data_IF_496274501760
#
_entry.id   IF_496274501760
#
_cell.length_a   1.000
_cell.length_b   1.000
_cell.length_c   1.000
_cell.angle_alpha   90.00
_cell.angle_beta   90.00
_cell.angle_gamma   90.00
#
_symmetry.space_group_name_H-M   'P 1'
#
loop_
_entity.id
_entity.type
_entity.pdbx_description
1 polymer ?
#
# COMPACT_ATOMS: atom_id res chain seq x y z
N UNK A 1 -17.91 -2.15 -0.32
CA UNK A 1 -16.25 -1.89 -0.02
C UNK A 1 -15.90 -3.01 -0.50
N UNK A 2 -16.21 -4.19 0.66
CA UNK A 2 -15.55 -5.65 1.06
C UNK A 2 -16.30 -6.36 -0.17
N UNK A 3 -17.30 -6.19 -0.58
CA UNK A 3 -17.89 -6.71 -2.01
C UNK A 3 -16.94 -6.51 -3.13
N UNK A 4 -16.62 -5.12 -3.37
CA UNK A 4 -16.13 -4.42 -4.70
C UNK A 4 -14.60 -5.24 -4.79
N UNK A 5 -14.07 -5.95 -3.60
CA UNK A 5 -12.78 -6.64 -3.75
C UNK A 5 -12.91 -7.96 -4.64
N UNK A 6 -14.01 -8.10 -3.71
CA UNK A 6 -14.59 -9.98 -3.82
C UNK A 6 -15.19 -9.60 -5.41
N UNK A 7 -15.93 -8.89 -6.46
CA UNK A 7 -16.06 -8.31 -7.38
C UNK A 7 -15.09 -7.77 -8.86
N UNK A 8 -14.49 -9.17 -9.14
CA UNK A 8 -14.12 -8.73 -10.51
C UNK A 8 -15.07 -8.05 -11.35
N UNK A 9 -15.55 -6.91 -10.70
CA UNK A 9 -16.40 -6.26 -12.00
C UNK A 9 -15.07 -5.59 -12.93
N UNK A 10 -15.10 -6.15 -14.35
CA UNK A 10 -14.30 -5.90 -15.73
C UNK A 10 -15.02 -4.35 -15.84
N UNK A 11 -14.06 -3.56 -15.53
CA UNK A 11 -14.85 -1.93 -16.04
C UNK A 11 -13.54 -2.42 -17.04
N UNK A 12 -13.97 -2.89 -18.28
CA UNK A 12 -12.98 -2.69 -20.00
C UNK A 12 -12.82 -1.71 -20.01
N UNK A 13 -11.40 -1.48 -20.04
CA UNK A 13 -11.05 0.09 -20.73
C UNK A 13 -11.75 0.33 -22.24
N UNK A 14 -11.97 1.68 -22.66
CA UNK A 14 -12.66 2.07 -23.66
C UNK A 14 -11.58 1.62 -24.77
N UNK A 15 -11.63 0.84 -25.98
CA UNK A 15 -10.55 0.71 -26.74
C UNK A 15 -9.86 2.12 -27.47
N UNK A 16 -10.80 3.51 -27.22
CA UNK A 16 -10.40 4.50 -28.24
C UNK A 16 -9.49 5.27 -27.26
N UNK A 17 -8.51 4.80 -26.19
CA UNK A 17 -7.38 5.75 -25.44
C UNK A 17 -6.17 5.32 -25.42
N UNK A 18 -5.76 4.84 -26.78
CA UNK A 18 -4.49 4.23 -26.98
C UNK A 18 -4.11 5.82 -27.83
N UNK A 19 -3.61 6.64 -27.05
CA UNK A 19 -2.94 7.71 -27.38
C UNK A 19 -1.60 7.65 -27.59
N UNK A 20 -0.80 8.06 -28.66
CA UNK A 20 0.43 7.51 -29.30
C UNK A 20 0.96 8.97 -29.28
N UNK A 21 2.49 9.53 -29.27
CA UNK A 21 2.89 8.41 -28.34
C UNK A 21 2.72 8.39 -26.51
N UNK A 22 2.65 7.28 -25.75
CA UNK A 22 2.61 6.82 -24.80
C UNK A 22 3.06 7.63 -23.80
N UNK A 23 2.61 7.92 -22.31
CA UNK A 23 3.47 8.49 -20.82
C UNK A 23 4.00 7.51 -20.39
N UNK A 24 4.63 7.61 -19.07
CA UNK A 24 4.90 6.54 -18.68
C UNK A 24 3.55 6.55 -17.52
N UNK A 25 2.78 6.83 -17.41
CA UNK A 25 1.37 6.69 -16.34
C UNK A 25 0.79 6.17 -17.23
N UNK A 26 0.43 6.72 -18.79
CA UNK A 26 -0.58 5.89 -19.54
C UNK A 26 -0.09 4.79 -19.43
N UNK A 27 1.05 4.22 -19.51
CA UNK A 27 1.37 2.36 -19.70
C UNK A 27 1.10 2.06 -18.16
N UNK A 28 1.49 2.49 -17.43
CA UNK A 28 0.95 1.92 -15.72
C UNK A 28 -0.39 2.59 -15.26
N UNK A 29 -1.29 2.68 -16.19
CA UNK A 29 -2.81 2.97 -16.09
C UNK A 29 -2.92 1.95 -16.64
N UNK A 30 -3.06 1.73 -18.09
CA UNK A 30 -3.25 0.19 -19.21
C UNK A 30 -2.90 -0.79 -18.44
N UNK A 31 -1.93 -1.08 -17.90
CA UNK A 31 -1.25 -2.32 -17.08
C UNK A 31 -1.79 -2.30 -15.62
N UNK A 32 -2.34 -1.86 -14.87
CA UNK A 32 -3.21 -1.89 -14.28
C UNK A 32 -4.67 -2.06 -14.19
N UNK A 33 -4.91 -1.31 -15.32
CA UNK A 33 -6.43 -1.60 -16.14
C UNK A 33 -6.70 -3.41 -16.63
N UNK A 34 -5.23 -3.38 -17.37
CA UNK A 34 -5.28 -4.86 -18.02
C UNK A 34 -5.26 -6.29 -16.73
N UNK A 35 -4.24 -5.91 -15.81
CA UNK A 35 -3.83 -6.95 -15.16
C UNK A 35 -4.69 -7.34 -13.44
N UNK A 36 -5.73 -8.34 -13.94
CA UNK A 36 -6.12 -8.52 -12.50
C UNK A 36 -5.74 -8.62 -11.41
N UNK A 37 -4.80 -9.29 -11.21
CA UNK A 37 -3.75 -8.97 -9.98
C UNK A 37 -3.88 -7.77 -9.35
N UNK A 38 -2.93 -6.59 -10.52
CA UNK A 38 -2.65 -5.36 -10.19
C UNK A 38 -4.03 -4.80 -9.65
N UNK A 39 -5.15 -4.89 -10.53
CA UNK A 39 -6.53 -4.32 -9.91
C UNK A 39 -6.86 -4.77 -8.46
N UNK A 40 -6.87 -5.91 -7.87
CA UNK A 40 -6.92 -6.73 -6.58
C UNK A 40 -5.98 -5.90 -5.93
N UNK A 41 -5.07 -5.37 -6.22
CA UNK A 41 -3.98 -4.61 -4.99
C UNK A 41 -4.61 -3.57 -5.25
N UNK A 42 -4.68 -3.11 -6.20
CA UNK A 42 -5.41 -1.41 -5.64
C UNK A 42 -6.66 -1.03 -5.17
N UNK A 43 -6.86 -1.93 -5.17
CA UNK A 43 -8.63 -2.29 -4.60
C UNK A 43 -8.04 -2.02 -3.08
N UNK A 44 -7.08 -3.07 -2.90
CA UNK A 44 -7.33 -3.38 -1.37
C UNK A 44 -6.50 -2.16 -0.56
N UNK A 45 -5.16 -1.46 -1.42
CA UNK A 45 -4.47 -0.31 -1.35
C UNK A 45 -5.62 0.70 -1.07
N UNK A 46 -6.75 1.02 -2.24
CA UNK A 46 -7.32 1.75 -2.16
C UNK A 46 -8.38 1.81 -0.55
N UNK A 47 -8.56 0.68 -0.45
CA UNK A 47 -9.97 0.25 0.82
C UNK A 47 -9.04 0.58 2.16
N UNK A 48 -7.96 0.33 2.23
CA UNK A 48 -7.20 0.62 3.21
C UNK A 48 -6.55 1.90 3.66
N UNK A 49 -6.28 2.81 2.63
CA UNK A 49 -6.25 4.32 3.00
C UNK A 49 -7.92 4.57 2.83
N UNK A 50 -8.58 4.58 2.35
CA UNK A 50 -10.24 5.58 2.78
C UNK A 50 -10.23 4.84 4.22
N UNK A 51 -9.68 3.54 4.87
CA UNK A 51 -10.40 3.26 5.92
C UNK A 51 -9.43 3.77 7.32
N UNK A 52 -8.23 4.39 6.79
CA UNK A 52 -7.50 5.06 7.35
C UNK A 52 -7.96 6.63 7.36
N UNK A 53 -8.38 7.43 6.33
CA UNK A 53 -9.05 8.26 5.95
C UNK A 53 -9.88 8.42 7.07
N UNK A 54 -11.20 7.92 6.82
CA UNK A 54 -11.86 7.37 7.72
C UNK A 54 -11.71 8.07 8.91
N UNK A 55 -10.53 7.11 9.47
CA UNK A 55 -10.22 7.09 10.98
C UNK A 55 -9.54 8.54 11.44
N UNK A 56 -9.15 8.81 10.45
CA UNK A 56 -8.69 10.28 10.80
C UNK A 56 -9.63 11.42 10.84
N UNK A 57 -10.40 11.18 9.85
CA UNK A 57 -11.47 12.44 9.94
C UNK A 57 -12.31 12.40 11.25
N UNK A 58 -12.78 10.61 11.83
CA UNK A 58 -13.03 10.87 13.23
C UNK A 58 -12.32 11.04 14.17
N UNK A 59 -10.86 11.05 14.00
CA UNK A 59 -10.22 11.38 15.15
C UNK A 59 -10.41 13.08 15.44
N UNK A 60 -10.21 13.79 14.29
CA UNK A 60 -10.31 15.22 13.78
C UNK A 60 -11.81 15.54 14.19
N UNK A 61 -12.86 15.03 14.53
CA UNK A 61 -14.07 15.25 15.16
C UNK A 61 -13.85 15.46 16.51
N UNK A 62 -13.15 13.84 17.05
CA UNK A 62 -13.45 14.21 18.61
C UNK A 62 -12.71 14.98 19.06
N UNK A 63 -11.26 15.11 19.10
CA UNK A 63 -10.07 15.65 19.53
C UNK A 63 -9.80 16.81 18.84
N UNK A 64 -10.48 17.11 17.94
CA UNK A 64 -9.70 18.51 16.93
C UNK A 64 -8.30 17.93 15.96
N UNK A 65 -8.17 18.71 14.50
CA UNK A 65 -6.84 18.84 14.07
C UNK A 65 -5.66 18.55 14.93
N UNK A 66 -5.15 17.26 14.75
CA UNK A 66 -4.08 16.21 15.08
C UNK A 66 -2.89 17.19 14.58
N UNK A 67 -3.64 17.36 13.08
CA UNK A 67 -2.09 17.73 12.39
C UNK A 67 -1.60 19.22 12.94
N UNK A 68 -0.35 19.10 13.60
CA UNK A 68 0.30 20.27 14.36
C UNK A 68 -0.16 21.38 13.73
N UNK A 69 -0.30 22.73 13.59
CA UNK A 69 0.21 23.90 14.01
C UNK A 69 1.18 23.97 13.30
N UNK A 70 2.10 23.65 12.94
CA UNK A 70 3.38 24.05 12.52
C UNK A 70 3.41 25.77 12.09
N UNK A 71 3.28 26.28 12.82
CA UNK A 71 3.35 27.70 12.89
C UNK A 71 4.62 28.51 11.94
N UNK A 72 4.48 29.07 10.38
CA UNK A 72 5.74 29.49 9.80
C UNK A 72 6.84 30.20 10.57
N UNK A 73 6.44 30.53 11.56
CA UNK A 73 7.39 31.60 12.57
C UNK A 73 8.53 30.91 13.52
N UNK A 74 8.27 29.55 13.17
CA UNK A 74 9.74 28.90 13.02
C UNK A 74 10.01 27.80 12.05
N UNK A 75 10.01 28.80 11.13
CA UNK A 75 10.99 28.29 10.01
C UNK A 75 12.04 27.90 9.96
N UNK A 76 13.04 26.93 9.09
CA UNK A 76 14.10 26.04 9.32
C UNK A 76 15.47 26.75 9.50
N UNK A 77 15.47 26.35 10.40
CA UNK A 77 17.22 27.28 10.85
C UNK A 77 16.78 28.92 11.13
N UNK A 78 15.64 29.32 11.80
CA UNK A 78 15.08 30.63 11.58
C UNK A 78 16.29 31.08 12.38
N UNK A 79 17.09 30.90 13.26
CA UNK A 79 18.12 31.49 13.85
C UNK A 79 19.47 32.07 12.90
N UNK A 80 19.81 30.82 12.26
CA UNK A 80 20.69 31.06 11.22
C UNK A 80 20.48 31.47 9.94
N UNK A 81 18.96 31.78 9.65
CA UNK A 81 18.62 32.54 8.32
C UNK A 81 18.37 34.07 8.61
N UNK A 82 18.01 34.23 9.83
CA UNK A 82 18.54 35.44 10.69
C UNK A 82 19.97 36.53 10.78
N UNK A 83 20.83 35.24 11.16
CA UNK A 83 22.17 35.36 11.40
C UNK A 83 22.53 36.28 10.28
N UNK A 84 22.42 35.00 9.08
CA UNK A 84 22.85 35.26 7.45
C UNK A 84 22.21 36.37 6.76
N UNK A 85 20.69 36.80 7.46
CA UNK A 85 20.31 38.01 7.15
C UNK A 85 20.90 39.53 7.43
N UNK A 86 21.50 39.12 8.38
CA UNK A 86 22.28 40.30 9.65
C UNK A 86 23.62 41.01 8.44
N UNK A 87 24.26 39.69 7.59
CA UNK A 87 25.17 40.04 7.04
C UNK A 87 26.38 39.39 7.71
N UNK A 88 26.10 38.86 9.17
CA UNK A 88 27.31 37.92 9.60
C UNK A 88 27.49 37.11 9.17
N UNK A 89 28.89 36.68 9.04
CA UNK A 89 29.56 35.44 8.65
C UNK A 89 30.85 34.60 9.37
N UNK A 90 30.41 33.58 9.87
CA UNK A 90 31.39 32.47 10.96
C UNK A 90 32.36 32.05 9.97
N UNK A 91 33.44 31.37 9.94
CA UNK A 91 33.83 30.19 9.24
C UNK A 91 33.19 28.77 9.25
N UNK A 92 32.48 28.73 10.44
CA UNK A 92 32.16 27.33 10.36
C UNK A 92 30.56 27.35 10.18
N UNK A 93 30.00 28.42 9.76
CA UNK A 93 28.05 28.76 9.64
C UNK A 93 27.81 28.41 8.20
N UNK A 94 27.10 27.52 8.07
CA UNK A 94 26.30 27.34 6.86
C UNK A 94 25.80 29.02 6.19
N UNK A 95 26.59 29.27 4.77
CA UNK A 95 25.71 30.10 4.05
C UNK A 95 24.55 29.77 3.35
N UNK A 96 23.75 28.54 2.97
CA UNK A 96 22.95 28.74 2.11
C UNK A 96 21.53 28.14 2.58
N UNK A 97 20.94 28.36 2.59
CA UNK A 97 19.50 28.30 3.20
C UNK A 97 18.93 27.28 2.43
N UNK A 98 19.60 26.01 2.07
CA UNK A 98 18.60 24.73 1.78
C UNK A 98 19.23 23.77 2.32
N UNK A 99 18.42 22.40 2.77
CA UNK A 99 18.44 21.23 3.40
C UNK A 99 19.97 20.54 3.25
N UNK A 100 21.13 20.63 2.02
CA UNK A 100 22.25 19.94 1.65
C UNK A 100 22.99 20.71 2.33
N UNK A 101 23.37 21.75 2.84
CA UNK A 101 23.95 22.75 3.10
C UNK A 101 25.03 22.44 3.95
N UNK A 102 24.42 21.76 5.23
CA UNK A 102 25.42 21.28 6.21
C UNK A 102 26.33 20.22 5.46
N UNK A 103 25.96 19.45 4.62
CA UNK A 103 26.81 17.62 4.12
C UNK A 103 27.68 18.76 3.46
N UNK A 104 27.02 19.87 2.36
CA UNK A 104 27.83 20.40 1.25
C UNK A 104 28.94 21.16 1.31
N UNK A 105 28.26 22.03 2.38
CA UNK A 105 29.98 23.05 2.86
C UNK A 105 30.89 22.32 4.36
N UNK A 106 30.08 21.12 4.92
CA UNK A 106 30.90 20.77 6.09
C UNK A 106 30.77 21.84 7.15
N UNK A 107 29.54 22.34 7.24
CA UNK A 107 29.26 23.76 8.04
C UNK A 107 28.49 23.29 9.09
N UNK A 108 27.93 24.14 9.97
CA UNK A 108 26.93 23.99 11.07
C UNK A 108 25.93 25.16 11.32
N UNK A 109 24.70 24.75 11.79
CA UNK A 109 23.84 25.72 12.21
C UNK A 109 23.87 26.42 13.28
N UNK A 110 23.16 27.53 13.47
CA UNK A 110 24.01 28.25 14.95
C UNK A 110 23.39 27.02 15.83
N UNK A 111 24.04 27.45 17.23
CA UNK A 111 23.45 26.58 18.19
C UNK A 111 22.11 26.61 18.79
N UNK A 112 21.56 27.42 18.60
CA UNK A 112 20.30 27.76 18.69
C UNK A 112 19.57 27.09 18.22
N UNK A 113 19.07 26.54 16.72
CA UNK A 113 18.54 25.76 15.88
C UNK A 113 19.29 24.60 15.77
N UNK A 114 20.41 23.98 16.56
CA UNK A 114 21.17 23.18 17.34
C UNK A 114 20.07 22.41 18.55
N UNK A 115 19.81 23.33 19.39
CA UNK A 115 19.40 22.80 20.86
C UNK A 115 18.33 21.91 20.95
N UNK A 116 17.95 21.81 19.51
CA UNK A 116 16.53 20.73 19.31
C UNK A 116 17.00 19.66 19.49
N UNK A 117 17.77 19.08 19.15
CA UNK A 117 18.95 17.62 19.13
C UNK A 117 19.33 16.94 20.59
N UNK A 118 18.24 16.12 20.33
CA UNK A 118 19.22 15.20 21.32
C UNK A 118 19.97 13.78 20.84
N UNK A 119 21.25 13.39 21.33
CA UNK A 119 21.66 12.32 20.95
C UNK A 119 23.28 12.55 20.31
N UNK A 120 24.46 12.53 20.83
CA UNK A 120 25.72 12.39 20.43
C UNK A 120 26.64 11.29 20.23
N UNK A 121 27.63 11.86 19.60
CA UNK A 121 28.62 10.20 19.06
C UNK A 121 28.74 9.72 18.11
N UNK A 122 30.12 8.96 17.60
CA UNK A 122 31.06 9.75 17.65
C UNK A 122 31.79 9.77 16.04
N UNK A 123 32.72 11.11 15.65
CA UNK A 123 33.50 10.61 14.27
C UNK A 123 34.53 9.79 14.17
N UNK A 124 34.04 8.89 13.18
CA UNK A 124 35.26 8.06 12.14
C UNK A 124 33.96 7.13 11.63
N UNK A 125 34.09 7.34 9.88
CA UNK A 125 33.73 6.46 8.88
C UNK A 125 34.58 6.90 7.98
N UNK A 126 35.34 5.43 7.09
CA UNK A 126 35.99 5.45 6.04
C UNK A 126 35.40 6.05 4.94
N UNK A 127 36.45 6.22 3.80
CA UNK A 127 35.85 6.56 2.34
C UNK A 127 35.65 5.61 1.47
N UNK A 128 34.55 5.44 1.13
CA UNK A 128 34.03 4.83 -0.19
C UNK A 128 33.13 5.26 -1.33
N UNK A 129 33.30 5.04 -2.72
CA UNK A 129 33.22 5.87 -3.80
C UNK A 129 31.44 6.17 -4.18
N UNK A 130 31.76 7.44 -4.59
CA UNK A 130 30.51 7.80 -5.45
C UNK A 130 30.09 9.53 -5.28
N UNK A 131 30.84 10.24 -5.79
CA UNK A 131 30.58 11.81 -5.45
C UNK A 131 29.60 12.60 -5.91
N UNK A 132 28.30 11.89 -6.94
CA UNK A 132 27.40 13.38 -7.39
C UNK A 132 26.19 12.55 -6.81
N UNK A 133 25.59 11.68 -5.66
CA UNK A 133 24.73 11.49 -4.75
C UNK A 133 25.04 11.75 -3.22
N UNK A 134 26.03 11.82 -2.95
CA UNK A 134 26.63 12.12 -1.66
C UNK A 134 26.25 13.25 -0.75
N UNK A 135 25.71 14.24 -1.79
CA UNK A 135 25.69 15.76 -1.07
C UNK A 135 24.25 15.60 -0.04
N UNK A 136 23.24 14.83 -0.58
CA UNK A 136 22.18 15.19 0.14
C UNK A 136 21.79 14.85 1.35
N UNK A 137 22.20 14.24 2.60
CA UNK A 137 21.45 14.33 3.85
C UNK A 137 22.67 14.01 4.79
N UNK A 138 22.85 14.99 5.66
CA UNK A 138 23.44 14.97 6.92
C UNK A 138 22.50 16.36 7.45
N UNK A 139 21.55 15.79 7.95
CA UNK A 139 20.78 16.62 9.05
C UNK A 139 20.19 15.84 10.10
N UNK A 140 20.78 15.96 11.34
CA UNK A 140 19.88 15.22 12.48
C UNK A 140 18.65 16.24 12.82
N UNK A 141 17.65 15.80 12.35
CA UNK A 141 16.58 16.36 12.27
C UNK A 141 15.68 16.46 14.01
N UNK A 142 15.41 17.49 14.09
CA UNK A 142 14.74 18.11 15.37
C UNK A 142 13.25 17.22 16.05
N UNK A 143 12.94 17.51 17.35
CA UNK A 143 12.19 16.58 17.80
C UNK A 143 10.96 17.22 16.92
N UNK A 144 10.64 18.60 16.51
CA UNK A 144 10.07 18.91 15.53
C UNK A 144 9.40 18.38 14.77
N UNK A 145 10.68 18.24 13.78
CA UNK A 145 10.43 17.29 11.94
C UNK A 145 10.05 16.10 12.17
N UNK A 146 10.16 15.38 13.50
CA UNK A 146 9.83 13.90 13.85
C UNK A 146 8.28 14.09 14.14
N UNK A 147 8.04 15.12 14.49
CA UNK A 147 6.46 15.04 14.63
C UNK A 147 5.75 15.43 13.18
N UNK A 148 6.37 16.32 12.70
CA UNK A 148 6.08 16.77 11.39
C UNK A 148 5.66 15.17 10.29
N UNK A 149 6.74 14.60 10.74
CA UNK A 149 6.96 13.42 9.62
C UNK A 149 6.22 12.74 10.11
N UNK A 150 6.03 12.32 11.12
CA UNK A 150 4.47 11.60 11.97
C UNK A 150 3.28 11.92 11.22
N UNK A 151 2.93 13.42 11.05
CA UNK A 151 1.55 13.43 10.50
C UNK A 151 1.42 13.50 8.98
N UNK A 152 2.56 13.94 8.52
CA UNK A 152 2.97 13.55 6.67
C UNK A 152 2.77 11.72 6.68
N UNK A 153 3.58 11.10 7.51
CA UNK A 153 3.49 9.64 7.17
C UNK A 153 1.43 9.21 7.66
N UNK A 154 1.29 9.26 8.47
CA UNK A 154 -0.40 9.21 8.65
C UNK A 154 -1.14 10.23 7.27
N UNK A 155 -0.94 10.89 6.57
CA UNK A 155 -1.82 11.32 5.77
C UNK A 155 -0.95 10.51 4.15
N UNK A 156 -0.08 10.09 4.43
CA UNK A 156 0.95 9.65 3.10
C UNK A 156 -0.15 7.57 3.12
N UNK A 157 -0.57 7.44 4.71
CA UNK A 157 -1.17 5.79 4.82
C UNK A 157 -2.16 6.35 4.80
N UNK A 158 -3.11 7.68 4.54
CA UNK A 158 -4.59 7.87 4.40
C UNK A 158 -5.10 8.26 3.11
N UNK A 159 -3.93 7.80 2.05
CA UNK A 159 -4.22 8.45 0.74
C UNK A 159 -4.12 10.02 0.52
N UNK A 160 -4.02 10.88 1.19
CA UNK A 160 -3.92 12.40 1.86
C UNK A 160 -3.17 13.32 1.06
N UNK A 161 -2.61 13.11 0.09
CA UNK A 161 -1.11 13.33 -0.74
C UNK A 161 -0.89 15.15 -0.56
N UNK A 162 -2.21 15.20 -0.57
CA UNK A 162 -2.02 17.08 -1.07
C UNK A 162 -2.09 17.34 0.09
N UNK A 163 -2.36 17.10 1.45
CA UNK A 163 -2.93 17.75 2.52
C UNK A 163 -1.05 17.60 3.16
N UNK A 164 -0.66 16.52 2.84
CA UNK A 164 0.69 16.20 3.28
C UNK A 164 1.72 17.12 3.06
N UNK A 165 0.98 17.49 1.57
CA UNK A 165 2.17 18.31 0.59
C UNK A 165 2.08 19.71 1.23
N UNK A 166 0.47 20.03 1.56
CA UNK A 166 0.46 21.34 2.15
C UNK A 166 1.04 21.64 3.83
N UNK A 167 1.21 20.50 4.25
CA UNK A 167 0.98 20.29 5.92
C UNK A 167 2.92 20.77 5.68
N UNK A 168 3.93 19.78 4.94
CA UNK A 168 5.03 20.29 4.41
C UNK A 168 5.46 22.08 4.11
N UNK A 169 4.53 22.53 3.02
CA UNK A 169 4.89 23.93 2.89
C UNK A 169 4.23 24.73 3.69
N UNK A 170 3.53 24.74 4.95
CA UNK A 170 2.85 25.40 5.85
C UNK A 170 3.71 25.70 7.34
N UNK A 171 4.53 23.85 7.11
CA UNK A 171 5.83 24.24 8.04
C UNK A 171 7.28 24.50 7.63
N UNK A 172 6.97 25.53 5.97
CA UNK A 172 8.17 25.98 5.86
C UNK A 172 9.17 24.72 5.14
N UNK A 173 8.37 24.02 4.94
CA UNK A 173 9.63 22.51 4.68
C UNK A 173 8.89 22.34 2.85
N UNK A 174 8.83 23.17 1.89
CA UNK A 174 8.37 22.99 0.84
C UNK A 174 9.02 22.00 -0.16
N UNK A 175 10.82 21.66 0.06
CA UNK A 175 11.18 20.65 -0.36
C UNK A 175 11.12 19.22 -0.17
N UNK A 176 10.32 18.76 1.07
CA UNK A 176 9.69 18.33 1.73
C UNK A 176 8.71 17.70 0.81
N UNK A 177 7.81 18.57 0.37
CA UNK A 177 6.17 18.16 -0.28
C UNK A 177 6.83 18.23 -1.56
N UNK A 178 7.74 18.73 -2.38
CA UNK A 178 8.33 18.24 -3.74
C UNK A 178 8.84 16.91 -3.93
N UNK A 179 9.41 16.22 -2.89
CA UNK A 179 9.86 15.11 -2.78
C UNK A 179 8.40 13.82 -2.54
N UNK A 180 7.61 13.85 -1.73
CA UNK A 180 6.47 13.20 -2.06
C UNK A 180 5.25 13.30 -2.70
N UNK A 181 5.44 14.27 -3.45
CA UNK A 181 5.04 14.60 -4.94
C UNK A 181 6.10 15.30 -5.54
N UNK A 182 6.44 13.66 -6.32
CA UNK A 182 6.95 14.03 -8.00
C UNK A 182 5.93 14.59 -9.12
N UNK A 183 7.14 15.25 -9.90
CA UNK A 183 6.19 15.83 -11.37
C UNK A 183 4.90 16.61 -10.85
N UNK A 184 4.66 17.28 -9.31
CA UNK A 184 3.43 18.12 -9.36
C UNK A 184 2.34 17.24 -9.21
N UNK A 185 2.43 15.95 -8.89
CA UNK A 185 1.02 15.12 -8.12
C UNK A 185 0.50 14.16 -9.58
N UNK A 186 1.35 14.54 -10.81
CA UNK A 186 0.62 14.03 -12.03
C UNK A 186 1.32 12.57 -11.81
N UNK A 187 0.96 11.48 -11.95
CA UNK A 187 1.01 10.35 -12.05
C UNK A 187 1.93 9.33 -10.73
N UNK A 188 1.01 10.10 -9.81
CA UNK A 188 1.19 9.21 -8.46
C UNK A 188 0.27 7.75 -8.62
N UNK A 189 -0.56 7.45 -8.73
CA UNK A 189 -0.95 6.50 -8.64
C UNK A 189 -2.09 5.59 -9.80
N UNK A 190 -1.52 5.08 -10.45
CA UNK A 190 -2.19 4.50 -11.68
C UNK A 190 -3.32 3.78 -11.73
N UNK A 191 -4.40 4.04 -12.30
CA UNK A 191 -6.14 4.00 -12.39
C UNK A 191 -6.68 3.99 -13.43
N UNK A 192 -7.96 3.58 -13.54
CA UNK A 192 -9.10 3.75 -14.55
C UNK A 192 -9.57 5.05 -14.87
N UNK A 193 -9.46 5.84 -13.66
CA UNK A 193 -9.86 7.17 -13.08
C UNK A 193 -8.96 8.15 -13.59
N UNK A 194 -7.56 7.66 -13.57
CA UNK A 194 -6.43 8.78 -14.08
C UNK A 194 -5.88 8.11 -15.53
N UNK A 195 -6.66 6.88 -16.45
CA UNK A 195 -6.44 7.18 -17.65
C UNK A 195 -7.58 7.83 -18.14
N UNK A 196 -8.61 7.88 -17.45
CA UNK A 196 -10.29 8.40 -18.57
C UNK A 196 -9.83 10.64 -18.00
N UNK A 197 -9.41 10.40 -16.99
CA UNK A 197 -9.13 11.68 -16.74
C UNK A 197 -7.62 12.38 -17.26
N UNK A 198 -7.21 11.65 -17.82
CA UNK A 198 -5.69 12.12 -18.37
C UNK A 198 -5.61 13.16 -19.72
N UNK A 199 -5.58 14.38 -19.39
CA UNK A 199 -5.37 15.38 -20.39
C UNK A 199 -4.16 15.88 -20.34
N UNK A 200 -3.31 15.25 -21.91
CA UNK A 200 -2.40 16.34 -23.06
C UNK A 200 -1.41 16.71 -22.31
N UNK A 201 -0.43 16.83 -21.11
CA UNK A 201 0.90 17.21 -20.43
C UNK A 201 1.65 17.62 -21.52
N UNK A 202 2.10 17.94 -22.62
CA UNK A 202 2.58 17.79 -23.62
C UNK A 202 4.13 17.96 -22.70
N UNK A 203 4.69 18.60 -21.77
CA UNK A 203 5.63 18.49 -21.35
C UNK A 203 6.18 17.76 -21.20
N UNK A 204 5.36 16.79 -19.93
CA UNK A 204 5.82 15.37 -19.89
C UNK A 204 6.24 14.28 -20.61
N UNK A 205 5.26 14.35 -21.86
CA UNK A 205 5.39 13.77 -23.15
C UNK A 205 6.84 14.04 -23.90
N UNK A 206 7.17 15.40 -23.69
CA UNK A 206 8.45 15.72 -24.52
C UNK A 206 9.64 14.69 -23.32
N UNK A 207 9.58 15.63 -21.83
CA UNK A 207 10.87 14.80 -21.48
C UNK A 207 11.18 13.14 -21.37
N UNK A 208 9.50 12.55 -21.79
CA UNK A 208 9.83 11.29 -21.33
C UNK A 208 10.12 10.51 -23.41
N UNK A 209 9.78 11.41 -23.82
CA UNK A 209 9.95 11.19 -25.43
C UNK A 209 11.78 11.28 -25.70
N UNK A 210 12.36 12.07 -25.03
CA UNK A 210 13.92 12.67 -25.04
C UNK A 210 14.64 11.24 -24.02
N UNK A 211 13.86 11.35 -22.20
CA UNK A 211 14.76 10.40 -21.76
C UNK A 211 14.60 9.01 -21.81
N UNK A 212 13.35 8.53 -22.69
CA UNK A 212 12.72 7.29 -22.59
C UNK A 212 11.72 6.98 -21.19
N UNK A 213 10.76 6.22 -21.60
CA UNK A 213 9.66 5.91 -20.28
C UNK A 213 9.88 5.23 -19.65
N UNK A 214 9.62 5.51 -18.03
CA UNK A 214 9.81 5.53 -16.76
C UNK A 214 11.25 5.47 -16.05
N UNK A 215 12.26 6.38 -16.94
CA UNK A 215 12.91 7.01 -16.54
C UNK A 215 13.45 7.87 -15.44
N UNK A 216 13.04 9.26 -15.37
CA UNK A 216 12.34 10.26 -14.41
C UNK A 216 11.90 9.70 -12.94
N UNK A 217 10.96 8.35 -13.10
CA UNK A 217 10.49 7.48 -12.12
C UNK A 217 11.36 7.05 -11.35
N UNK A 218 12.33 5.96 -12.06
CA UNK A 218 13.27 5.34 -11.63
C UNK A 218 14.57 6.31 -10.70
N UNK A 219 14.44 7.50 -11.00
CA UNK A 219 15.70 8.02 -11.05
C UNK A 219 14.93 8.92 -9.86
N UNK A 220 13.98 9.37 -9.33
CA UNK A 220 13.17 9.68 -8.05
C UNK A 220 13.47 8.74 -7.45
N UNK A 221 13.03 7.28 -7.00
CA UNK A 221 12.60 6.39 -6.26
C UNK A 221 13.85 5.97 -6.02
N UNK A 222 14.95 6.01 -6.86
CA UNK A 222 16.25 5.31 -6.40
C UNK A 222 17.15 6.37 -5.39
N UNK A 223 16.70 8.28 -5.72
CA UNK A 223 17.25 8.98 -5.06
C UNK A 223 16.88 8.76 -3.47
N UNK A 224 15.00 8.42 -3.38
CA UNK A 224 14.29 8.17 -2.38
C UNK A 224 15.10 6.86 -1.65
N UNK A 225 15.30 5.92 -2.11
CA UNK A 225 16.36 4.75 -1.73
C UNK A 225 17.40 5.10 -0.87
N UNK A 226 17.95 5.73 -1.97
CA UNK A 226 19.18 5.87 -1.18
C UNK A 226 18.80 7.40 0.44
N UNK A 227 17.79 8.11 -0.23
CA UNK A 227 18.04 8.74 1.63
C UNK A 227 17.15 8.04 2.43
N UNK A 228 16.60 7.16 2.16
CA UNK A 228 16.22 6.16 3.05
C UNK A 228 16.83 5.20 3.90
N UNK A 229 18.00 4.66 3.22
CA UNK A 229 19.20 3.81 3.67
C UNK A 229 20.28 5.08 4.79
N UNK A 230 20.21 5.90 3.87
CA UNK A 230 21.58 6.92 4.97
C UNK A 230 20.83 7.92 6.10
N UNK A 231 19.41 7.99 6.17
CA UNK A 231 18.78 8.16 7.94
C UNK A 231 19.31 7.51 8.37
N UNK A 232 18.36 6.13 8.14
CA UNK A 232 18.62 4.55 8.64
C UNK A 232 19.99 4.82 9.19
N UNK A 233 21.37 4.26 8.40
CA UNK A 233 22.57 4.46 8.73
C UNK A 233 23.52 5.93 9.96
N UNK A 234 22.61 6.85 9.76
CA UNK A 234 22.47 7.79 10.72
C UNK A 234 22.14 7.88 11.87
N UNK A 235 20.57 6.69 12.34
CA UNK A 235 20.42 6.59 13.28
C UNK A 235 19.12 8.15 13.45
N UNK A 236 19.02 8.50 12.31
CA UNK A 236 17.89 9.27 12.33
C UNK A 236 16.40 8.73 12.74
N UNK A 237 15.52 9.90 11.82
CA UNK A 237 14.20 9.86 12.36
C UNK A 237 13.52 8.54 11.64
N UNK A 238 13.01 8.08 12.81
CA UNK A 238 11.91 6.76 11.84
C UNK A 238 10.83 6.96 11.05
N UNK A 239 10.14 8.17 11.61
CA UNK A 239 8.92 8.54 10.47
C UNK A 239 9.78 9.20 8.90
N UNK A 240 10.64 9.84 9.34
CA UNK A 240 11.76 10.44 7.91
C UNK A 240 11.89 9.22 7.14
N UNK A 241 12.57 7.80 7.88
CA UNK A 241 12.86 7.21 7.23
C UNK A 241 11.64 5.99 6.25
N UNK A 242 10.67 5.87 7.06
CA UNK A 242 9.31 5.70 6.14
C UNK A 242 8.98 6.22 5.26
N UNK A 243 9.09 7.42 5.50
CA UNK A 243 8.50 8.44 4.11
C UNK A 243 8.98 8.56 3.33
N UNK A 244 10.48 8.34 2.86
CA UNK A 244 10.80 8.11 1.90
C UNK A 244 11.34 6.84 1.69
N UNK A 245 11.18 5.94 2.23
CA UNK A 245 10.92 4.42 2.19
C UNK A 245 9.48 3.77 1.33
N UNK A 246 8.88 4.28 1.58
CA UNK A 246 7.34 4.67 1.12
C UNK A 246 7.07 5.19 -0.15
N UNK A 247 8.07 5.83 -0.92
CA UNK A 247 8.36 6.42 -1.95
C UNK A 247 8.74 5.45 -3.49
N UNK A 248 10.37 4.17 -2.30
CA UNK A 248 10.73 3.30 -3.04
C UNK A 248 10.57 1.92 -3.03
N UNK A 249 9.34 1.55 -2.14
CA UNK A 249 8.46 0.48 -1.69
C UNK A 249 9.87 -0.29 -0.79
N UNK A 250 10.54 0.25 -0.26
CA UNK A 250 11.47 -0.47 0.88
C UNK A 250 10.89 -0.66 1.91
N UNK A 251 10.13 -1.88 2.20
CA UNK A 251 9.65 -2.58 3.32
C UNK A 251 10.77 -2.74 4.50
N UNK A 252 11.90 -2.94 3.82
CA UNK A 252 12.66 -3.29 5.25
C UNK A 252 12.66 -2.49 6.05
N UNK A 253 12.60 -0.74 5.54
CA UNK A 253 12.48 0.29 6.23
C UNK A 253 10.89 0.70 6.81
N UNK A 254 9.58 0.45 6.07
CA UNK A 254 8.70 0.99 6.62
C UNK A 254 7.88 0.00 7.52
N UNK A 255 8.09 -1.57 7.24
CA UNK A 255 7.53 -2.09 8.29
C UNK A 255 8.01 -2.18 9.45
N UNK A 256 9.04 -1.82 10.16
CA UNK A 256 9.28 -1.45 11.73
C UNK A 256 8.29 -0.55 12.28
N UNK A 257 7.98 0.42 11.70
CA UNK A 257 7.05 1.54 11.84
C UNK A 257 5.39 0.82 11.69
N UNK A 258 4.80 0.14 11.09
CA UNK A 258 3.77 -0.81 11.30
C UNK A 258 3.60 -1.54 12.40
N UNK A 259 2.70 -0.49 13.27
CA UNK A 259 2.38 -1.41 14.29
C UNK A 259 0.91 -1.93 14.85
N UNK A 260 0.08 -1.81 13.23
CA UNK A 260 -1.57 -2.52 13.10
C UNK A 260 -1.28 -2.99 11.95
N UNK A 261 -2.59 -4.04 11.90
CA UNK A 261 -2.51 -4.90 10.34
C UNK A 261 -2.77 -4.33 9.37
N UNK A 262 -3.53 -3.09 9.35
CA UNK A 262 -3.96 -2.22 7.75
C UNK A 262 -2.88 -1.77 7.53
N UNK A 263 -1.79 -1.01 8.19
CA UNK A 263 -0.69 -0.20 8.29
C UNK A 263 -0.02 -1.33 7.42
N UNK A 264 0.84 -2.25 8.10
CA UNK A 264 1.31 -3.72 7.46
C UNK A 264 1.06 -4.19 5.89
N UNK A 265 -0.17 -4.12 6.02
CA UNK A 265 -0.94 -4.87 4.60
C UNK A 265 -1.07 -3.37 3.92
N UNK A 266 -0.94 -2.55 3.88
CA UNK A 266 -0.96 -1.58 3.01
C UNK A 266 0.03 -1.12 2.27
N UNK A 267 1.58 -1.32 2.81
CA UNK A 267 2.73 -1.28 2.93
C UNK A 267 2.77 -2.41 2.40
N UNK A 268 2.74 -3.32 2.33
CA UNK A 268 3.19 -4.71 1.56
C UNK A 268 2.58 -4.50 -0.22
N UNK A 269 0.93 -4.20 0.48
CA UNK A 269 0.16 -4.13 -0.87
C UNK A 269 0.75 -2.92 -2.29
N UNK A 270 0.52 -2.05 -1.50
CA UNK A 270 1.57 -0.93 -2.44
C UNK A 270 2.73 -0.88 -3.35
N UNK A 271 3.66 -1.59 -2.18
CA UNK A 271 4.95 -1.63 -2.94
C UNK A 271 4.91 -2.94 -3.46
N UNK A 272 4.33 -3.88 -3.48
CA UNK A 272 4.29 -5.03 -4.65
C UNK A 272 3.62 -4.40 -5.89
N UNK A 273 2.50 -3.64 -5.87
CA UNK A 273 2.01 -2.89 -6.86
C UNK A 273 2.95 -1.88 -7.63
N UNK A 274 3.45 -0.87 -6.98
CA UNK A 274 4.63 -0.14 -7.11
C UNK A 274 6.03 -1.19 -8.20
N UNK A 275 5.93 -1.98 -7.39
CA UNK A 275 7.38 -2.35 -7.95
C UNK A 275 6.75 -3.27 -9.55
N UNK A 276 5.18 -3.41 -9.42
CA UNK A 276 4.93 -4.43 -10.94
C UNK A 276 4.92 -3.56 -11.63
N UNK A 277 4.20 -2.24 -11.51
CA UNK A 277 4.51 -1.04 -12.42
C UNK A 277 5.92 -0.48 -12.68
N UNK A 278 6.92 -0.41 -12.06
CA UNK A 278 8.02 -0.64 -12.14
C UNK A 278 8.77 -1.68 -13.26
N UNK A 279 8.24 -2.48 -12.97
CA UNK A 279 8.27 -3.86 -14.21
C UNK A 279 7.94 -3.73 -15.36
N UNK A 280 6.76 -3.53 -15.40
CA UNK A 280 6.23 -3.14 -16.35
C UNK A 280 6.63 -1.85 -17.64
N UNK A 281 6.80 -0.49 -16.87
CA UNK A 281 7.45 0.02 -17.48
C UNK A 281 9.25 0.22 -18.07
N UNK A 282 9.54 -0.94 -17.52
CA UNK A 282 11.16 -1.12 -17.61
C UNK A 282 10.80 -2.09 -19.10
N UNK A 283 9.60 -2.89 -19.36
CA UNK A 283 9.52 -3.59 -20.11
C UNK A 283 9.12 -3.17 -21.68
N UNK A 284 8.21 -1.83 -21.17
CA UNK A 284 7.92 -1.24 -22.32
C UNK A 284 8.81 -0.20 -23.48
N UNK A 285 10.17 -0.19 -22.77
CA UNK A 285 11.16 1.03 -23.11
C UNK A 285 11.12 1.32 -25.12
N UNK A 286 11.52 1.92 -25.68
CA UNK A 286 11.07 1.66 -27.03
C UNK A 286 12.37 1.26 -27.63
N UNK A 287 12.72 -0.42 -28.26
CA UNK A 287 14.22 -0.03 -28.75
C UNK A 287 14.37 -1.83 -28.58
N UNK A 288 13.88 -2.56 -27.89
CA UNK A 288 13.55 -4.32 -27.97
C UNK A 288 12.72 -4.61 -29.29
N UNK A 289 11.27 -4.04 -29.81
CA UNK A 289 10.77 -4.27 -30.86
C UNK A 289 11.46 -4.36 -31.89
N UNK A 290 12.42 -3.70 -32.04
CA UNK A 290 12.97 -3.37 -33.43
C UNK A 290 14.51 -4.04 -33.31
N UNK A 291 14.94 -4.33 -32.01
CA UNK A 291 16.01 -4.98 -32.20
C UNK A 291 15.39 -6.59 -32.51
N UNK A 292 14.56 -6.90 -31.95
CA UNK A 292 13.90 -8.56 -32.40
C UNK A 292 13.27 -8.24 -34.03
N UNK A 293 13.14 -7.38 -34.87
CA UNK A 293 12.89 -7.58 -35.84
C UNK A 293 14.23 -7.61 -36.53
N UNK A 294 15.09 -6.39 -36.53
CA UNK A 294 16.12 -6.82 -37.08
C UNK A 294 17.01 -8.31 -37.14
N UNK A 295 16.56 -9.24 -36.10
CA UNK A 295 17.19 -10.69 -35.63
C UNK A 295 16.90 -11.47 -36.53
N UNK A 296 15.47 -11.23 -37.03
CA UNK A 296 14.90 -12.06 -38.09
C UNK A 296 15.18 -12.40 -39.33
N UNK A 297 15.73 -11.28 -39.95
CA UNK A 297 16.23 -11.11 -41.48
C UNK A 297 17.32 -11.30 -41.72
N UNK A 298 18.15 -11.65 -41.27
CA UNK A 298 19.77 -11.72 -41.92
C UNK A 298 20.06 -13.76 -41.09
N UNK A 299 19.78 -14.67 -41.58
CA UNK A 299 20.41 -15.70 -42.09
C UNK A 299 20.87 -16.06 -43.44
N UNK A 300 21.80 -15.52 -43.42
CA UNK A 300 23.21 -15.63 -44.70
C UNK A 300 24.30 -15.21 -44.26
N UNK A 301 25.06 -16.16 -44.39
CA UNK A 301 26.59 -15.31 -44.40
C UNK A 301 27.46 -15.45 -43.32
N UNK A 302 28.40 -16.52 -43.25
CA UNK A 302 29.80 -16.69 -42.43
C UNK A 302 30.34 -15.90 -42.04
N UNK A 303 31.71 -16.44 -41.09
CA UNK A 303 31.90 -15.68 -39.73
C UNK A 303 33.73 -15.00 -39.68
N UNK A 304 33.42 -13.78 -39.67
CA UNK A 304 34.87 -12.90 -38.89
C UNK A 304 34.63 -12.30 -37.70
N UNK A 305 35.50 -12.62 -36.84
CA UNK A 305 36.02 -12.24 -35.44
C UNK A 305 36.04 -10.64 -35.24
N UNK A 306 36.01 -9.71 -34.45
CA UNK A 306 36.89 -8.86 -33.88
C UNK A 306 36.45 -8.52 -32.27
N UNK A 307 37.37 -8.73 -31.39
CA UNK A 307 37.53 -8.72 -29.80
C UNK A 307 37.08 -7.32 -29.79
N UNK A 308 36.32 -7.18 -28.21
CA UNK A 308 36.46 -5.91 -27.38
C UNK A 308 35.19 -5.51 -26.89
N UNK A 309 35.01 -6.10 -25.62
CA UNK A 309 34.55 -5.37 -24.65
C UNK A 309 33.38 -4.40 -25.03
N UNK A 310 31.88 -4.98 -25.14
CA UNK A 310 31.03 -4.21 -24.99
C UNK A 310 30.35 -4.39 -23.46
N UNK A 311 30.48 -3.81 -22.87
CA UNK A 311 30.04 -3.35 -21.29
C UNK A 311 28.36 -3.63 -21.32
N UNK A 312 27.69 -4.27 -20.42
CA UNK A 312 25.75 -4.37 -20.78
C UNK A 312 25.65 -3.20 -20.38
N UNK A 313 24.73 -2.52 -21.42
CA UNK A 313 23.95 -1.28 -21.09
C UNK A 313 22.83 -1.70 -19.85
N UNK A 314 22.84 -0.57 -18.90
CA UNK A 314 21.87 -1.48 -18.03
C UNK A 314 20.43 -0.99 -18.34
N UNK A 315 20.41 -2.54 -18.84
CA UNK A 315 18.93 -2.83 -18.58
C UNK A 315 18.39 -3.00 -17.63
N UNK A 316 17.08 -3.60 -17.38
CA UNK A 316 15.83 -3.81 -16.44
C UNK A 316 16.56 -4.17 -15.38
N UNK A 317 18.00 -4.67 -15.31
CA UNK A 317 18.56 -5.19 -13.29
C UNK A 317 19.08 -3.84 -12.89
N UNK A 318 18.50 -2.98 -12.90
CA UNK A 318 19.19 -1.36 -12.43
C UNK A 318 18.23 -1.46 -10.98
N UNK A 319 17.12 -1.66 -10.99
CA UNK A 319 16.30 -1.61 -9.40
C UNK A 319 16.80 -2.60 -8.82
N UNK A 320 17.03 -1.84 -7.19
CA UNK A 320 17.77 -1.95 -6.26
C UNK A 320 17.80 -3.71 -5.83
N UNK A 321 18.41 -4.70 -6.54
CA UNK A 321 17.83 -5.85 -6.33
C UNK A 321 17.21 -6.46 -4.73
N UNK A 322 18.48 -5.52 -3.62
CA UNK A 322 17.86 -5.71 -2.17
C UNK A 322 15.94 -5.07 -2.16
N UNK A 323 15.76 -4.60 -2.75
CA UNK A 323 14.05 -3.87 -2.64
C UNK A 323 13.12 -5.05 -3.43
N UNK A 324 13.47 -5.55 -4.64
CA UNK A 324 12.93 -6.22 -5.73
C UNK A 324 12.82 -7.84 -4.78
N UNK A 325 13.57 -8.40 -3.83
CA UNK A 325 13.84 -9.08 -3.31
C UNK A 325 13.26 -9.22 -1.45
N UNK A 326 12.86 -8.23 -0.94
CA UNK A 326 11.85 -7.65 -0.43
C UNK A 326 10.35 -7.78 -0.36
N UNK A 327 10.25 -7.65 -2.00
CA UNK A 327 8.53 -7.96 -2.35
C UNK A 327 8.16 -9.54 -2.29
N UNK A 328 6.73 -9.48 -1.91
CA UNK A 328 5.92 -11.00 -1.71
C UNK A 328 5.53 -10.90 -3.48
N UNK A 329 5.98 -12.18 -3.69
CA UNK A 329 6.12 -12.93 -4.87
C UNK A 329 4.47 -12.98 -5.68
N UNK A 330 3.60 -13.22 -4.72
CA UNK A 330 1.99 -12.99 -4.86
C UNK A 330 0.96 -12.96 -3.14
N UNK A 331 -0.42 -12.37 -3.41
CA UNK A 331 -0.72 -11.94 -2.65
C UNK A 331 -1.12 -13.14 -1.07
N UNK A 332 -0.70 -14.37 -1.64
CA UNK A 332 -0.50 -15.33 -0.59
C UNK A 332 0.97 -15.45 0.17
N UNK A 333 1.83 -15.34 -0.35
CA UNK A 333 3.24 -14.58 0.44
C UNK A 333 3.13 -13.72 1.02
N UNK A 334 2.67 -12.35 0.42
CA UNK A 334 2.17 -11.13 1.39
C UNK A 334 1.09 -11.48 2.42
N UNK A 335 0.39 -12.30 2.54
CA UNK A 335 -0.40 -12.98 3.65
C UNK A 335 0.81 -13.65 4.69
N UNK A 336 1.13 -14.68 4.31
CA UNK A 336 2.36 -15.16 4.97
C UNK A 336 3.42 -14.50 5.62
N UNK A 337 3.98 -13.69 4.51
CA UNK A 337 4.74 -12.32 5.61
C UNK A 337 4.08 -11.99 6.88
N UNK A 338 2.72 -11.37 6.43
CA UNK A 338 2.11 -10.53 8.07
C UNK A 338 1.71 -12.05 8.79
N UNK A 339 1.59 -13.22 8.75
CA UNK A 339 2.24 -13.83 10.21
C UNK A 339 3.32 -14.49 10.50
N UNK A 340 4.27 -14.64 9.76
CA UNK A 340 5.61 -14.65 9.62
C UNK A 340 6.19 -13.90 10.66
N UNK A 341 5.92 -12.41 11.41
CA UNK A 341 6.35 -12.20 12.50
C UNK A 341 7.70 -11.85 12.06
N UNK A 342 9.01 -12.12 11.42
CA UNK A 342 10.29 -11.68 11.46
C UNK A 342 10.77 -10.17 10.35
N UNK A 343 9.80 -9.61 10.12
CA UNK A 343 9.99 -8.28 9.21
C UNK A 343 8.73 -7.54 9.89
N UNK A 344 7.87 -7.72 10.59
CA UNK A 344 6.67 -6.82 11.02
C UNK A 344 6.36 -6.94 12.44
N UNK A 345 5.91 -6.07 13.08
CA UNK A 345 5.38 -5.81 14.49
C UNK A 345 4.50 -7.12 15.15
N UNK A 346 4.74 -7.44 16.21
CA UNK A 346 4.48 -8.51 17.17
C UNK A 346 2.72 -8.22 16.95
N UNK A 347 2.38 -6.93 17.10
CA UNK A 347 0.78 -6.20 16.73
C UNK A 347 0.22 -7.16 15.32
N UNK A 348 0.74 -6.82 14.71
CA UNK A 348 0.20 -7.40 13.29
C UNK A 348 0.14 -8.98 13.07
N UNK A 349 0.87 -9.41 13.99
CA UNK A 349 0.80 -11.27 13.39
C UNK A 349 -0.13 -11.73 14.83
N UNK A 350 -0.72 -10.35 15.72
CA UNK A 350 -1.71 -11.20 16.56
C UNK A 350 -3.22 -10.59 15.91
N UNK A 351 -2.76 -9.25 15.18
CA UNK A 351 -3.91 -9.06 14.21
C UNK A 351 -4.25 -10.35 13.11
N UNK A 352 -3.23 -10.91 12.99
CA UNK A 352 -3.69 -11.49 11.84
C UNK A 352 -4.61 -13.06 12.08
N UNK A 353 -4.43 -13.21 13.89
CA UNK A 353 -5.20 -14.16 14.23
C UNK A 353 -7.29 -13.55 14.72
N UNK A 354 -7.29 -12.31 14.37
CA UNK A 354 -8.47 -11.57 14.72
C UNK A 354 -9.64 -12.36 13.49
N UNK A 355 -10.54 -12.50 14.06
CA UNK A 355 -12.03 -13.53 13.51
C UNK A 355 -12.12 -12.36 12.13
N UNK A 356 -12.01 -11.13 12.06
CA UNK A 356 -12.39 -9.70 11.38
C UNK A 356 -11.02 -9.89 10.05
N UNK A 357 -9.84 -10.07 10.73
CA UNK A 357 -8.99 -10.36 9.98
C UNK A 357 -8.59 -11.28 8.78
N UNK A 358 -8.58 -12.27 9.52
CA UNK A 358 -9.14 -14.16 8.84
C UNK A 358 -10.23 -13.80 7.52
N UNK A 359 -11.56 -13.32 8.25
CA UNK A 359 -12.56 -12.82 7.15
C UNK A 359 -11.79 -12.23 5.91
N UNK A 360 -11.52 -10.76 6.32
CA UNK A 360 -11.07 -9.68 4.95
C UNK A 360 -9.33 -10.64 4.11
N UNK A 361 -8.65 -11.15 5.33
CA UNK A 361 -7.28 -11.93 4.02
C UNK A 361 -8.34 -13.09 3.20
N UNK A 362 -8.95 -13.57 3.71
CA UNK A 362 -9.80 -14.88 2.85
C UNK A 362 -10.80 -14.24 1.49
N UNK A 363 -10.86 -13.32 1.54
CA UNK A 363 -12.07 -12.40 0.59
C UNK A 363 -10.91 -11.57 0.06
N UNK A 364 -9.69 -11.19 0.44
CA UNK A 364 -8.30 -10.68 -0.38
C UNK A 364 -7.94 -12.15 -1.39
N UNK A 365 -8.07 -13.45 -1.35
CA UNK A 365 -7.64 -14.26 -1.43
C UNK A 365 -8.37 -14.86 -2.57
N UNK A 366 -9.92 -14.48 -2.66
CA UNK A 366 -11.26 -14.93 -3.48
C UNK A 366 -11.72 -15.80 -2.98
N UNK A 367 -11.00 -16.60 -1.63
CA UNK A 367 -11.12 -17.88 -1.25
C UNK A 367 -12.46 -18.80 -0.35
N UNK A 368 -13.87 -18.10 -1.13
CA UNK A 368 -14.68 -18.37 -0.78
C UNK A 368 -15.03 -19.67 0.40
N UNK A 369 -15.15 -20.55 -0.69
CA UNK A 369 -15.01 -22.04 0.17
C UNK A 369 -14.36 -22.46 1.34
N UNK A 370 -13.21 -21.46 1.69
CA UNK A 370 -11.91 -21.53 2.81
C UNK A 370 -12.81 -20.43 4.23
N UNK A 371 -13.24 -19.52 3.57
CA UNK A 371 -14.17 -18.35 4.24
C UNK A 371 -15.58 -19.09 5.00
N UNK A 372 -16.17 -19.81 4.17
CA UNK A 372 -17.57 -20.35 4.49
C UNK A 372 -17.15 -21.53 5.50
N UNK A 373 -15.97 -22.80 5.18
CA UNK A 373 -16.21 -23.33 6.50
C UNK A 373 -15.34 -22.39 7.59
N UNK A 374 -14.53 -21.81 7.56
CA UNK A 374 -13.97 -20.26 8.78
C UNK A 374 -15.13 -20.26 9.51
N UNK A 375 -15.82 -19.24 8.91
CA UNK A 375 -17.54 -18.78 9.26
C UNK A 375 -17.76 -20.21 10.09
N UNK A 376 -18.24 -21.05 9.47
CA UNK A 376 -18.69 -22.86 10.21
C UNK A 376 -18.32 -22.94 10.81
N UNK A 377 -16.86 -22.85 11.07
CA UNK A 377 -16.48 -23.81 12.67
C UNK A 377 -16.65 -23.08 13.32
N UNK A 378 -16.39 -21.43 13.44
CA UNK A 378 -16.82 -20.30 14.78
C UNK A 378 -18.46 -20.58 15.16
N UNK A 379 -19.81 -21.41 14.50
CA UNK A 379 -20.77 -21.14 14.58
C UNK A 379 -21.28 -22.23 15.23
N UNK A 380 -20.47 -23.20 14.74
CA UNK A 380 -21.24 -24.75 14.49
C UNK A 380 -21.10 -25.29 15.89
N UNK A 381 -22.34 -25.99 16.02
CA UNK A 381 -22.19 -27.02 17.37
C UNK A 381 -21.26 -27.83 17.47
N UNK A 382 -20.87 -27.30 18.60
CA UNK A 382 -19.60 -28.55 19.34
C UNK A 382 -20.37 -29.64 19.97
N UNK A 383 -19.36 -30.66 19.44
CA UNK A 383 -19.66 -32.22 19.96
C UNK A 383 -20.00 -32.56 21.54
N UNK A 384 -19.06 -31.48 22.00
CA UNK A 384 -19.06 -31.60 23.55
C UNK A 384 -19.79 -30.65 24.32
N UNK A 385 -20.40 -30.38 24.02
CA UNK A 385 -21.41 -29.74 24.68
C UNK A 385 -22.51 -29.96 26.22
N UNK A 386 -21.09 -30.65 27.31
CA UNK A 386 -21.59 -31.05 28.20
C UNK A 386 -20.89 -29.61 29.22
N UNK A 387 -19.56 -29.15 28.55
CA UNK A 387 -19.52 -27.76 29.36
C UNK A 387 -19.69 -26.78 28.73
N UNK A 388 -20.23 -25.85 29.14
CA UNK A 388 -21.15 -24.27 28.69
C UNK A 388 -19.68 -23.43 28.91
N UNK A 389 -18.98 -23.19 27.67
CA UNK A 389 -18.97 -21.57 27.32
C UNK A 389 -17.57 -21.85 26.47
N UNK A 390 -18.74 -21.78 24.99
CA UNK A 390 -18.45 -20.52 24.28
C UNK A 390 -19.47 -19.78 23.92
N UNK A 391 -19.80 -18.52 24.50
CA UNK A 391 -21.38 -17.86 23.84
C UNK A 391 -20.46 -17.88 22.51
N UNK A 392 -21.52 -18.27 21.60
CA UNK A 392 -21.76 -18.24 20.17
C UNK A 392 -21.87 -16.73 19.75
N UNK A 393 -20.89 -16.06 19.35
CA UNK A 393 -21.34 -14.59 18.88
C UNK A 393 -22.74 -14.26 18.23
N UNK A 394 -23.33 -13.81 18.46
CA UNK A 394 -24.42 -13.56 17.61
C UNK A 394 -24.46 -12.60 16.44
N UNK A 395 -23.18 -11.62 16.66
CA UNK A 395 -23.08 -11.06 15.35
C UNK A 395 -21.87 -11.97 14.15
N UNK A 396 -21.20 -12.91 14.53
CA UNK A 396 -20.85 -13.88 14.18
C UNK A 396 -21.93 -14.82 13.25
N UNK A 397 -23.10 -15.48 13.93
CA UNK A 397 -23.56 -16.26 13.32
C UNK A 397 -24.37 -15.46 11.91
N UNK A 398 -25.12 -13.61 12.58
CA UNK A 398 -25.74 -13.36 11.39
C UNK A 398 -24.97 -12.74 10.10
N UNK A 399 -23.30 -12.84 10.14
CA UNK A 399 -22.59 -12.18 10.00
C UNK A 399 -22.48 -13.37 8.60
N UNK A 400 -22.35 -14.57 9.19
CA UNK A 400 -22.27 -15.34 8.16
C UNK A 400 -23.77 -15.69 7.24
N UNK A 401 -24.65 -15.48 8.00
CA UNK A 401 -26.00 -15.46 7.16
C UNK A 401 -26.01 -14.54 5.86
N UNK A 402 -25.57 -13.16 6.35
CA UNK A 402 -25.87 -12.29 5.44
C UNK A 402 -24.57 -12.57 4.06
N UNK A 403 -23.77 -13.08 4.26
CA UNK A 403 -22.44 -13.89 3.13
C UNK A 403 -22.95 -14.06 2.43
N UNK A 404 -23.34 -15.42 3.02
CA UNK A 404 -23.84 -16.08 2.22
C UNK A 404 -25.11 -16.04 1.17
N UNK A 405 -25.94 -15.16 1.62
CA UNK A 405 -27.30 -14.34 0.90
C UNK A 405 -26.33 -13.54 -0.17
N UNK A 406 -25.48 -12.77 0.52
CA UNK A 406 -24.93 -12.14 -1.07
C UNK A 406 -24.25 -12.65 -1.75
N UNK A 407 -23.78 -13.47 -1.57
CA UNK A 407 -22.55 -14.49 -2.42
C UNK A 407 -23.48 -15.11 -3.40
N UNK A 408 -24.70 -15.69 -2.80
CA UNK A 408 -25.51 -15.93 -3.70
C UNK A 408 -26.30 -15.43 -4.43
N UNK A 409 -26.43 -14.22 -4.14
CA UNK A 409 -26.75 -13.52 -5.11
C UNK A 409 -26.13 -12.38 -6.39
N UNK A 410 -25.00 -12.40 -6.00
CA UNK A 410 -23.83 -12.01 -6.93
C UNK A 410 -23.12 -12.85 -7.54
N UNK A 411 -23.60 -14.16 -7.22
CA UNK A 411 -22.84 -15.14 -8.13
C UNK A 411 -23.98 -15.92 -8.67
N UNK A 412 -24.80 -15.94 -8.95
CA UNK A 412 -26.21 -16.93 -9.02
C UNK A 412 -26.07 -17.33 -10.73
N UNK A 413 -25.23 -16.91 -11.31
CA UNK A 413 -25.27 -17.49 -13.14
C UNK A 413 -23.69 -17.46 -13.22
N UNK A 414 -22.38 -17.34 -12.41
CA UNK A 414 -21.34 -17.31 -13.23
C UNK A 414 -20.00 -17.71 -12.35
N UNK A 415 -20.60 -19.36 -11.93
CA UNK A 415 -19.46 -19.97 -11.06
C UNK A 415 -19.57 -21.17 -11.23
N UNK A 416 -18.00 -21.99 -11.51
CA UNK A 416 -17.57 -23.24 -11.63
C UNK A 416 -18.56 -24.12 -10.87
N UNK A 417 -19.11 -25.33 -10.91
CA UNK A 417 -19.36 -26.44 -10.57
C UNK A 417 -19.39 -26.87 -8.70
N UNK A 418 -17.91 -26.91 -8.36
CA UNK A 418 -17.49 -27.10 -7.13
C UNK A 418 -17.74 -25.75 -6.26
N UNK A 419 -17.17 -24.93 -6.41
CA UNK A 419 -17.58 -23.51 -5.95
C UNK A 419 -18.78 -23.69 -5.26
N UNK A 420 -19.80 -23.75 -6.12
CA UNK A 420 -21.76 -23.72 -6.09
C UNK A 420 -21.87 -24.39 -4.96
N UNK A 421 -21.24 -25.89 -5.24
CA UNK A 421 -21.62 -27.15 -4.57
C UNK A 421 -21.14 -26.55 -2.76
N UNK A 422 -20.32 -26.08 -2.55
CA UNK A 422 -19.73 -25.57 -1.46
C UNK A 422 -20.38 -24.43 -0.62
N UNK A 423 -20.64 -23.53 -1.29
CA UNK A 423 -21.83 -21.99 -1.13
C UNK A 423 -23.17 -22.69 -0.89
N UNK A 424 -24.03 -24.12 -1.73
CA UNK A 424 -24.88 -24.30 -1.58
C UNK A 424 -25.09 -25.51 -0.23
N UNK A 425 -24.21 -26.22 -0.11
CA UNK A 425 -23.79 -27.08 1.28
C UNK A 425 -23.43 -26.47 2.80
N UNK A 426 -22.11 -25.71 2.75
CA UNK A 426 -22.23 -25.03 4.05
C UNK A 426 -22.80 -24.19 4.26
N UNK A 427 -23.10 -23.37 3.42
CA UNK A 427 -24.65 -21.78 3.25
C UNK A 427 -25.78 -22.38 3.89
N UNK A 428 -26.36 -23.72 3.13
CA UNK A 428 -27.17 -23.97 4.29
C UNK A 428 -27.66 -24.08 5.16
N UNK A 429 -25.86 -24.63 6.36
CA UNK A 429 -26.02 -24.74 7.59
C UNK A 429 -25.73 -23.89 7.90
N UNK A 430 -25.13 -22.84 7.57
CA UNK A 430 -24.88 -21.67 8.66
C UNK A 430 -26.25 -20.58 7.93
N UNK A 431 -27.32 -20.62 6.90
CA UNK A 431 -28.39 -20.03 7.34
C UNK A 431 -29.71 -21.24 8.13
N UNK A 432 -29.54 -22.46 8.00
CA UNK A 432 -30.02 -23.17 8.70
C UNK A 432 -30.12 -22.57 10.66
N UNK A 433 -28.61 -22.80 11.01
CA UNK A 433 -28.50 -21.98 12.60
C UNK A 433 -29.26 -20.52 12.45
N UNK A 434 -28.49 -19.86 11.78
CA UNK A 434 -29.55 -18.51 11.83
C UNK A 434 -30.48 -18.49 12.09
N UNK A 435 -31.39 -19.11 11.60
CA UNK A 435 -32.70 -19.55 11.79
C UNK A 435 -33.47 -19.80 12.77
N UNK A 436 -32.63 -20.95 13.33
CA UNK A 436 -32.90 -21.17 14.62
C UNK A 436 -32.80 -20.32 15.62
N UNK A 437 -31.36 -19.39 15.24
CA UNK A 437 -31.00 -17.84 16.33
C UNK A 437 -32.31 -17.29 16.57
N UNK A 438 -32.90 -17.07 15.27
CA UNK A 438 -33.83 -16.13 15.29
C UNK A 438 -34.74 -16.95 16.15
N UNK A 439 -35.38 -17.81 15.62
CA UNK A 439 -36.55 -18.97 16.60
C UNK A 439 -36.38 -18.69 17.99
N UNK A 440 -34.90 -18.61 18.30
CA UNK A 440 -34.55 -18.75 20.37
C UNK A 440 -34.44 -16.76 20.95
N UNK A 441 -34.62 -16.58 20.03
CA UNK A 441 -34.79 -14.95 20.48
C UNK A 441 -36.41 -14.68 20.01
N UNK A 442 -36.89 -15.19 19.44
CA UNK A 442 -38.42 -14.99 19.09
C UNK A 442 -38.73 -13.65 18.21
N UNK A 443 -37.94 -13.83 17.27
CA UNK A 443 -38.03 -13.09 15.98
C UNK A 443 -38.90 -13.80 15.09
N UNK A 444 -39.65 -14.96 14.94
CA UNK A 444 -40.16 -15.80 14.18
C UNK A 444 -40.72 -15.33 13.04
N UNK A 445 -41.11 -13.74 12.80
CA UNK A 445 -41.41 -13.29 11.61
C UNK A 445 -40.08 -13.13 10.54
N UNK A 446 -39.39 -13.37 10.83
CA UNK A 446 -38.30 -13.11 10.38
C UNK A 446 -37.53 -14.60 9.48
N UNK A 447 -37.88 -15.51 10.22
CA UNK A 447 -37.21 -16.79 10.09
C UNK A 447 -37.89 -17.43 8.61
N UNK A 448 -39.14 -16.76 8.04
CA UNK A 448 -39.60 -17.13 6.71
C UNK A 448 -39.01 -16.75 5.58
N UNK A 449 -37.69 -15.63 5.87
CA UNK A 449 -37.14 -15.32 4.56
C UNK A 449 -35.80 -15.94 4.32
N UNK A 450 -35.40 -16.78 5.43
CA UNK A 450 -33.88 -16.84 5.57
C UNK A 450 -34.49 -18.75 5.20
N UNK A 451 -35.01 -19.69 5.57
CA UNK A 451 -35.41 -20.90 5.23
C UNK A 451 -36.15 -20.75 3.89
N UNK A 452 -36.81 -19.88 2.91
CA UNK A 452 -36.80 -19.56 1.94
C UNK A 452 -35.88 -19.91 1.29
N UNK A 453 -34.44 -19.83 1.27
CA UNK A 453 -33.34 -19.84 0.86
C UNK A 453 -32.39 -21.31 1.09
N UNK A 454 -32.78 -22.04 1.41
CA UNK A 454 -32.52 -23.44 1.95
C UNK A 454 -33.33 -24.09 1.21
N UNK A 455 -32.29 -25.20 0.96
CA UNK A 455 -33.26 -26.45 0.19
C UNK A 455 -34.22 -26.98 0.43
N UNK A 456 -34.93 -27.40 -0.17
CA UNK A 456 -36.55 -28.03 0.42
C UNK A 456 -36.62 -28.94 1.53
N UNK A 457 -35.59 -29.82 1.48
CA UNK A 457 -35.57 -30.95 2.30
C UNK A 457 -34.91 -30.44 3.99
N UNK A 458 -33.87 -29.49 3.52
CA UNK A 458 -33.66 -28.94 5.11
C UNK A 458 -34.83 -27.84 5.15
N UNK A 459 -35.35 -26.90 4.71
CA UNK A 459 -36.25 -26.01 4.95
C UNK A 459 -37.10 -26.85 5.75
N UNK A 460 -37.68 -28.18 5.36
CA UNK A 460 -38.83 -29.06 6.12
C UNK A 460 -38.01 -29.57 7.35
N UNK A 461 -37.13 -30.07 7.82
CA UNK A 461 -36.14 -30.24 8.95
C UNK A 461 -35.92 -29.32 9.37
N UNK A 462 -35.67 -27.81 9.29
CA UNK A 462 -35.57 -26.84 9.71
C UNK A 462 -36.76 -26.61 10.79
N UNK A 463 -37.83 -26.46 10.22
CA UNK A 463 -39.41 -26.85 10.57
C UNK A 463 -39.82 -27.41 11.59
N UNK A 464 -39.17 -28.94 11.59
CA UNK A 464 -39.79 -30.02 12.30
C UNK A 464 -39.04 -29.74 13.39
N UNK A 465 -37.83 -29.55 13.01
CA UNK A 465 -36.64 -28.91 14.68
C UNK A 465 -37.30 -28.09 15.64
N UNK A 466 -38.09 -26.71 15.14
CA UNK A 466 -38.62 -25.65 15.57
C UNK A 466 -40.02 -26.05 16.29
N UNK A 467 -40.30 -27.15 15.71
CA UNK A 467 -42.12 -27.63 16.23
C UNK A 467 -41.33 -28.56 17.54
N UNK A 468 -40.36 -29.42 17.26
CA UNK A 468 -40.03 -30.15 18.47
C UNK A 468 -39.20 -29.12 19.89
N UNK A 469 -38.98 -27.97 19.54
CA UNK A 469 -38.37 -27.43 20.49
C UNK A 469 -39.14 -26.59 21.06
N UNK A 470 -40.76 -25.96 20.77
CA UNK A 470 -41.60 -25.78 21.02
C UNK A 470 -42.25 -26.80 21.83
N UNK A 471 -42.51 -28.13 21.58
CA UNK A 471 -43.63 -28.86 22.23
C UNK A 471 -42.29 -29.61 23.55
N UNK A 472 -40.85 -29.21 23.71
CA UNK A 472 -39.98 -29.59 24.50
C UNK A 472 -39.74 -27.83 25.89
N UNK A 473 -40.54 -27.10 25.10
CA UNK A 473 -40.10 -25.60 25.75
C UNK A 473 -41.08 -25.28 26.82
#
# INVERSE_FOLDING_TARGET
>A
MTVSIVLAVTDEPPEELILSPSTSHIEACQFVANDHTAQLCLRIVQWLEELASKALDLENKVRGSHVGTYLPNSGIWYHTQRFLKKGASAANTIHHLDFDAPTREHAHQLPDDKRDRVQKYPSNIERVRGRILMCIFENHISKQDESLLEDVWTLLRAGRLEEACELCRSAGQPWRSATICPFGGLDLFPSIEALMKNGKNRSLQAIELESGIGHQWRLWKWASYCASERIFEQNGGKYEIAVYAAQCSNLKRMLPICTDWETACWAMAKSWLEIQVDLELARSQPGRMEQLKSYGDGIDGSPGGIDGTSQPSPGPESWPLQVLNQQPRDLSALLQKLHSGEMVHEAVTRGCKEQQRQIEMNLMLGNIPLLLELIWSWIAPSEDDQNISRPRDPQMIRFGAHVVLVLRYLLAEEIKDTFREKLMTVGDRILHMYSLFLFSKHHEELVGIYASQLASHRCIDLFVHMMELRLNS
#
